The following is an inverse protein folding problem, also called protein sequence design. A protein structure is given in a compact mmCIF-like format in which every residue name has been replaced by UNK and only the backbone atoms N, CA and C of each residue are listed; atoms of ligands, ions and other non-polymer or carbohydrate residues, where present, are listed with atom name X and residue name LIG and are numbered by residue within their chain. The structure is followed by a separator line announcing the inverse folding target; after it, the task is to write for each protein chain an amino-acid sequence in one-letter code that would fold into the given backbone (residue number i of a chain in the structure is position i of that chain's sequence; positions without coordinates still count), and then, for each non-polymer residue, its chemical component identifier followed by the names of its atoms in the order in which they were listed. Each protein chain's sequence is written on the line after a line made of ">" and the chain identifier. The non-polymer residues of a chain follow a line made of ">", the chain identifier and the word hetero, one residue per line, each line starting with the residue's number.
data_IF_487584430955
#
_entry.id   IF_487584430955
#
_cell.length_a   1.000
_cell.length_b   1.000
_cell.length_c   1.000
_cell.angle_alpha   90.00
_cell.angle_beta   90.00
_cell.angle_gamma   90.00
#
_symmetry.space_group_name_H-M   'P 1'
#
loop_
_entity.id
_entity.type
_entity.pdbx_description
1 polymer ?
#
# COMPACT_ATOMS: atom_id res chain seq x y z
N UNK A 1 13.15 -0.08 -13.22
CA UNK A 1 13.17 -0.94 -11.66
C UNK A 1 13.37 0.00 -10.56
N UNK A 2 13.96 0.97 -10.13
CA UNK A 2 13.66 1.61 -9.51
C UNK A 2 12.80 2.67 -9.06
N UNK A 3 11.84 3.61 -10.04
CA UNK A 3 11.34 4.19 -9.89
C UNK A 3 9.63 3.57 -9.69
N UNK A 4 9.41 2.43 -10.03
CA UNK A 4 8.33 0.90 -9.87
C UNK A 4 8.48 0.79 -8.89
N UNK A 5 9.79 -0.19 -8.29
CA UNK A 5 9.87 -0.25 -6.63
C UNK A 5 9.13 0.56 -5.85
N UNK A 6 9.56 1.73 -5.96
CA UNK A 6 9.39 3.13 -4.94
C UNK A 6 7.98 3.42 -5.09
N UNK A 7 6.85 2.88 -5.99
CA UNK A 7 5.85 2.87 -6.15
C UNK A 7 4.67 1.76 -5.66
N UNK A 8 5.53 0.72 -4.67
CA UNK A 8 5.28 -0.26 -3.53
C UNK A 8 5.37 0.92 -1.76
N UNK A 9 4.43 0.27 -0.97
CA UNK A 9 4.49 0.58 0.26
C UNK A 9 5.89 0.00 1.18
N UNK A 10 6.15 0.96 1.92
CA UNK A 10 7.19 0.35 2.92
C UNK A 10 8.87 0.49 2.05
N UNK A 11 9.02 0.70 1.00
CA UNK A 11 10.08 0.45 0.30
C UNK A 11 11.39 1.67 -0.25
N UNK A 12 12.35 1.32 0.18
CA UNK A 12 13.31 2.96 0.09
C UNK A 12 14.15 2.20 -0.96
N UNK A 13 14.69 2.33 -2.60
CA UNK A 13 15.49 1.87 -3.01
C UNK A 13 16.75 2.70 -3.43
N UNK A 14 18.03 2.26 -3.11
CA UNK A 14 19.19 2.99 -3.28
C UNK A 14 19.88 2.61 -4.27
N UNK A 15 20.54 3.81 -5.16
CA UNK A 15 21.41 3.46 -6.48
C UNK A 15 22.77 3.48 -6.27
N UNK A 16 23.57 2.39 -6.36
CA UNK A 16 25.42 2.71 -6.38
C UNK A 16 26.05 3.49 -7.41
N UNK A 17 24.71 4.10 -7.91
CA UNK A 17 25.63 5.40 -8.74
C UNK A 17 24.47 5.63 -9.63
N UNK A 18 24.33 7.49 -9.96
CA UNK A 18 23.46 7.44 -10.97
C UNK A 18 23.74 8.57 -12.23
N UNK A 19 24.81 8.78 -12.17
CA UNK A 19 25.32 8.80 -13.14
C UNK A 19 26.67 7.47 -13.89
N UNK A 20 26.95 8.31 -14.95
CA UNK A 20 28.40 6.98 -15.46
C UNK A 20 29.84 7.75 -14.90
N UNK A 21 30.36 7.05 -13.84
CA UNK A 21 31.48 6.85 -13.36
C UNK A 21 31.48 5.61 -12.95
N UNK A 22 32.99 5.46 -12.66
CA UNK A 22 32.89 3.97 -12.05
C UNK A 22 32.99 3.76 -10.68
N UNK A 23 32.58 2.86 -9.59
CA UNK A 23 32.35 2.28 -8.54
C UNK A 23 32.63 0.47 -8.18
N UNK A 24 34.04 0.76 -7.09
CA UNK A 24 34.23 -0.45 -7.52
C UNK A 24 33.07 -1.82 -7.35
N UNK A 25 33.51 -3.22 -7.76
CA UNK A 25 32.35 -3.96 -7.04
C UNK A 25 32.11 -4.22 -5.36
N UNK A 26 33.10 -4.22 -4.69
CA UNK A 26 33.07 -3.70 -2.89
C UNK A 26 32.75 -2.81 -2.66
N UNK A 27 32.95 -1.81 -3.39
CA UNK A 27 32.39 -0.06 -2.68
C UNK A 27 30.74 -0.65 -2.85
N UNK A 28 30.27 -1.03 -3.89
CA UNK A 28 28.74 -0.90 -4.25
C UNK A 28 28.01 -2.00 -3.50
N UNK A 29 28.65 -2.82 -2.47
CA UNK A 29 28.20 -3.88 -1.42
C UNK A 29 28.57 -3.52 -0.16
N UNK A 30 29.66 -2.37 -0.15
CA UNK A 30 29.41 -1.98 1.25
C UNK A 30 28.79 -0.44 1.50
N UNK A 31 28.54 0.06 0.99
CA UNK A 31 27.47 1.14 0.30
C UNK A 31 25.95 0.54 0.49
N UNK A 32 25.70 -0.63 -0.14
CA UNK A 32 24.41 -1.51 0.64
C UNK A 32 24.37 -2.01 1.76
N UNK A 33 25.28 -2.27 2.58
CA UNK A 33 25.71 -2.67 3.97
C UNK A 33 25.10 -1.51 4.58
N UNK A 34 26.07 -0.39 4.15
CA UNK A 34 25.39 1.08 5.15
C UNK A 34 24.30 1.58 5.02
N UNK A 35 23.67 0.92 4.34
CA UNK A 35 21.85 1.40 4.06
C UNK A 35 21.30 0.63 4.56
N UNK A 36 21.24 -0.75 5.15
CA UNK A 36 21.29 -1.63 5.91
C UNK A 36 20.17 -2.51 4.65
N UNK A 37 20.66 -2.49 3.60
CA UNK A 37 19.92 -3.04 2.33
C UNK A 37 19.09 -4.29 2.36
N UNK A 38 18.31 -5.05 2.33
CA UNK A 38 17.49 -6.31 2.53
C UNK A 38 18.28 -7.20 1.31
N UNK A 39 18.63 -6.36 0.36
CA UNK A 39 18.57 -7.19 -1.11
C UNK A 39 19.70 -5.96 -1.61
N UNK A 40 20.32 -6.85 -2.80
CA UNK A 40 21.28 -6.07 -3.39
C UNK A 40 21.04 -6.81 -4.85
N UNK A 41 21.13 -5.60 -6.10
CA UNK A 41 20.21 -6.59 -7.42
C UNK A 41 21.43 -5.87 -8.27
N UNK A 42 22.44 -6.43 -9.12
CA UNK A 42 22.97 -5.85 -10.38
C UNK A 42 22.56 -6.13 -11.13
N UNK A 43 21.80 -5.40 -12.44
CA UNK A 43 21.33 -5.26 -13.62
C UNK A 43 22.39 -5.39 -14.34
N UNK A 44 21.94 -6.42 -15.43
CA UNK A 44 23.26 -6.87 -16.52
C UNK A 44 22.16 -6.51 -17.82
N UNK A 45 23.41 -6.88 -18.63
CA UNK A 45 23.00 -7.88 -20.15
C UNK A 45 24.28 -8.49 -20.28
N UNK A 46 24.07 -9.95 -21.06
CA UNK A 46 24.89 -10.61 -21.46
C UNK A 46 25.40 -10.54 -22.70
N UNK A 47 26.69 -11.50 -22.44
CA UNK A 47 27.12 -11.52 -24.11
C UNK A 47 28.12 -12.54 -24.15
N UNK A 48 27.93 -13.21 -25.17
CA UNK A 48 28.35 -14.72 -25.95
C UNK A 48 29.26 -14.52 -27.06
N UNK A 49 29.82 -14.84 -27.46
CA UNK A 49 30.75 -15.67 -28.92
C UNK A 49 30.20 -16.05 -29.75
N UNK A 50 29.19 -17.41 -29.26
CA UNK A 50 28.45 -17.58 -29.79
C UNK A 50 26.82 -16.28 -29.65
N UNK A 51 26.94 -15.49 -31.16
CA UNK A 51 25.63 -14.89 -31.61
C UNK A 51 24.19 -15.74 -31.68
N UNK A 52 24.26 -16.99 -31.59
CA UNK A 52 22.59 -17.87 -31.03
C UNK A 52 22.41 -18.08 -29.84
N UNK A 53 22.99 -17.44 -29.13
CA UNK A 53 22.44 -17.37 -27.55
C UNK A 53 22.02 -16.26 -26.89
N UNK A 54 20.67 -16.17 -26.35
CA UNK A 54 19.63 -15.46 -26.14
C UNK A 54 19.00 -15.88 -24.82
N UNK A 55 18.25 -14.80 -24.52
CA UNK A 55 17.73 -14.84 -23.32
C UNK A 55 18.01 -14.20 -21.85
N UNK A 56 17.12 -14.63 -20.94
CA UNK A 56 17.44 -13.90 -19.02
C UNK A 56 18.04 -15.13 -18.29
N UNK A 57 18.85 -14.76 -17.75
CA UNK A 57 18.63 -15.59 -16.38
C UNK A 57 19.24 -14.70 -15.00
N UNK A 58 18.95 -15.41 -14.08
CA UNK A 58 19.56 -14.71 -12.54
C UNK A 58 20.12 -15.74 -11.75
N UNK A 59 21.47 -14.55 -11.58
CA UNK A 59 22.48 -15.73 -10.80
C UNK A 59 22.24 -15.05 -9.28
N UNK A 60 22.57 -15.89 -8.55
CA UNK A 60 22.10 -16.01 -6.59
C UNK A 60 23.03 -16.58 -6.05
N UNK A 61 22.64 -16.60 -4.91
CA UNK A 61 24.12 -17.02 -3.66
C UNK A 61 23.85 -18.66 -3.72
N UNK A 62 24.83 -19.41 -3.65
CA UNK A 62 24.50 -20.67 -3.16
C UNK A 62 24.15 -20.84 -1.74
N UNK A 63 24.22 -22.26 -1.59
CA UNK A 63 23.95 -22.32 -0.20
C UNK A 63 24.62 -22.97 1.17
N UNK A 64 25.92 -22.68 0.40
CA UNK A 64 27.14 -22.48 1.61
C UNK A 64 27.34 -21.79 2.38
N UNK A 65 27.61 -21.64 3.47
CA UNK A 65 28.34 -20.33 4.98
C UNK A 65 26.73 -19.93 5.28
N UNK A 66 25.98 -19.45 4.43
CA UNK A 66 25.02 -19.47 4.85
C UNK A 66 23.67 -19.73 4.07
N UNK A 67 22.89 -20.36 3.99
CA UNK A 67 21.77 -21.20 3.58
C UNK A 67 20.34 -20.67 3.52
N UNK A 68 19.82 -19.60 4.70
CA UNK A 68 19.26 -19.26 4.65
C UNK A 68 19.01 -17.70 3.13
N UNK A 69 20.56 -17.15 3.44
CA UNK A 69 20.90 -16.15 2.11
C UNK A 69 20.51 -16.49 0.62
N UNK A 70 21.14 -18.09 0.36
CA UNK A 70 20.93 -18.67 -0.99
C UNK A 70 19.50 -19.03 -0.75
N UNK A 71 18.67 -19.85 -0.01
CA UNK A 71 17.18 -19.95 -0.09
C UNK A 71 16.57 -18.48 -0.62
N UNK A 72 16.96 -17.49 0.41
CA UNK A 72 15.78 -16.04 -0.31
C UNK A 72 16.09 -15.40 -1.67
N UNK A 73 17.99 -15.50 -1.91
CA UNK A 73 18.30 -15.47 -3.35
C UNK A 73 17.45 -15.90 -4.24
N UNK A 74 17.65 -17.78 -4.20
CA UNK A 74 16.54 -18.16 -5.03
C UNK A 74 15.52 -17.78 -5.42
N UNK A 75 14.89 -17.45 -4.27
CA UNK A 75 12.96 -17.40 -4.56
C UNK A 75 12.87 -15.61 -5.24
N UNK A 76 13.78 -15.10 -4.87
CA UNK A 76 13.90 -13.93 -5.29
C UNK A 76 14.42 -13.57 -6.79
N UNK A 77 15.28 -14.84 -7.07
CA UNK A 77 15.39 -14.70 -8.58
C UNK A 77 14.73 -15.45 -9.26
N UNK A 78 13.80 -16.38 -9.10
CA UNK A 78 12.74 -17.50 -9.86
C UNK A 78 11.38 -16.15 -10.07
N UNK A 79 11.51 -15.26 -8.93
CA UNK A 79 10.23 -14.77 -9.29
C UNK A 79 10.77 -13.35 -10.25
N UNK A 80 12.11 -12.66 -10.13
CA UNK A 80 12.41 -11.99 -11.06
C UNK A 80 12.51 -13.12 -12.49
N UNK A 81 12.81 -14.10 -12.68
CA UNK A 81 13.48 -15.08 -14.10
C UNK A 81 11.72 -15.03 -14.79
N UNK A 82 10.41 -15.23 -13.64
CA UNK A 82 9.19 -15.69 -14.22
C UNK A 82 8.50 -14.27 -14.94
N UNK A 83 8.81 -12.75 -14.42
CA UNK A 83 8.31 -11.63 -14.90
C UNK A 83 8.68 -11.66 -16.36
N UNK A 84 10.51 -11.72 -16.29
CA UNK A 84 11.48 -11.49 -17.71
C UNK A 84 10.81 -12.68 -18.70
N UNK A 85 10.72 -13.18 -18.08
CA UNK A 85 10.10 -15.06 -19.01
C UNK A 85 8.40 -14.47 -19.67
N UNK A 86 7.68 -13.86 -18.87
CA UNK A 86 6.39 -13.56 -19.11
C UNK A 86 6.71 -12.10 -20.22
N UNK A 87 7.72 -11.61 -20.58
CA UNK A 87 8.03 -10.49 -21.47
C UNK A 87 8.13 -10.86 -23.02
N UNK A 88 8.23 -12.40 -22.94
CA UNK A 88 9.28 -13.33 -23.97
C UNK A 88 10.37 -13.59 -24.13
N UNK A 89 11.36 -13.21 -22.41
CA UNK A 89 12.16 -13.84 -23.22
C UNK A 89 12.77 -14.92 -23.05
N UNK A 90 13.96 -15.60 -23.07
CA UNK A 90 14.34 -16.91 -23.13
C UNK A 90 14.41 -17.17 -21.85
N UNK A 91 14.18 -18.73 -21.07
CA UNK A 91 14.66 -18.46 -19.77
C UNK A 91 15.46 -19.50 -20.09
N UNK A 92 16.53 -18.90 -18.97
CA UNK A 92 18.01 -19.65 -19.14
C UNK A 92 18.32 -20.30 -17.66
N UNK A 93 17.14 -20.09 -17.05
CA UNK A 93 16.69 -20.88 -15.67
C UNK A 93 17.34 -19.34 -14.65
N UNK A 94 17.71 -19.88 -12.74
CA UNK A 94 18.08 -19.41 -12.37
C UNK A 94 19.38 -19.86 -11.69
N UNK A 95 20.31 -19.25 -11.53
CA UNK A 95 22.01 -20.32 -11.62
C UNK A 95 23.07 -19.87 -10.50
N UNK A 96 23.58 -20.53 -9.61
CA UNK A 96 24.85 -20.65 -9.41
C UNK A 96 26.10 -20.90 -9.98
N UNK A 97 27.32 -19.81 -9.30
CA UNK A 97 28.34 -19.96 -9.71
C UNK A 97 29.25 -19.92 -9.20
N UNK A 98 29.92 -21.34 -8.80
CA UNK A 98 30.88 -21.34 -7.54
C UNK A 98 32.49 -20.74 -8.43
N UNK A 99 32.98 -21.13 -7.35
CA UNK A 99 34.58 -20.10 -7.66
C UNK A 99 35.38 -21.13 -7.92
N UNK A 100 35.92 -20.79 -9.27
CA UNK A 100 37.09 -21.69 -9.97
C UNK A 100 37.96 -21.96 -9.28
N UNK A 101 38.77 -20.34 -9.17
CA UNK A 101 39.77 -20.07 -8.47
C UNK A 101 40.08 -20.69 -7.20
N UNK A 102 39.38 -21.35 -6.44
CA UNK A 102 38.91 -21.91 -4.90
C UNK A 102 38.79 -21.30 -4.01
N UNK A 103 38.51 -19.58 -4.03
CA UNK A 103 38.03 -18.90 -3.43
C UNK A 103 37.24 -19.25 -2.08
N UNK A 104 37.14 -19.10 -1.08
CA UNK A 104 36.12 -19.66 0.20
C UNK A 104 35.61 -18.63 0.80
N UNK A 105 34.61 -19.28 1.23
CA UNK A 105 33.71 -18.11 2.65
C UNK A 105 34.84 -18.43 3.82
N UNK A 106 34.40 -17.63 4.85
CA UNK A 106 34.77 -17.77 6.48
C UNK A 106 35.06 -19.11 6.83
N UNK A 107 33.87 -20.12 6.55
CA UNK A 107 33.95 -21.44 6.97
C UNK A 107 34.60 -22.44 6.32
N UNK A 108 35.08 -21.82 5.52
CA UNK A 108 36.21 -22.96 4.06
C UNK A 108 35.05 -23.53 3.01
N UNK A 109 33.94 -23.36 3.22
CA UNK A 109 33.57 -23.66 2.25
C UNK A 109 33.25 -22.95 0.70
N UNK A 110 33.52 -23.54 -0.59
CA UNK A 110 33.41 -22.57 -1.52
C UNK A 110 32.77 -21.40 -2.13
N UNK A 111 33.33 -20.57 -2.36
CA UNK A 111 32.61 -18.97 -2.64
C UNK A 111 31.81 -18.87 -3.44
N UNK A 112 30.83 -18.21 -3.89
CA UNK A 112 30.61 -18.05 -4.91
C UNK A 112 31.58 -17.25 -5.76
N UNK A 113 31.49 -17.16 -7.05
CA UNK A 113 32.30 -16.68 -8.25
C UNK A 113 32.10 -15.34 -8.47
N UNK A 114 30.88 -14.56 -8.29
CA UNK A 114 30.65 -13.07 -8.31
C UNK A 114 31.09 -12.20 -7.41
N UNK A 115 31.89 -11.38 -7.16
CA UNK A 115 32.38 -10.89 -5.93
C UNK A 115 31.28 -10.05 -5.20
N UNK A 116 30.44 -9.58 -6.46
CA UNK A 116 29.08 -9.03 -5.55
C UNK A 116 28.10 -10.00 -4.95
N UNK A 117 28.08 -11.12 -5.40
CA UNK A 117 27.19 -12.16 -5.07
C UNK A 117 27.52 -12.58 -3.42
N UNK A 118 29.29 -12.74 -3.59
CA UNK A 118 30.04 -13.79 -2.72
C UNK A 118 30.03 -12.26 -1.31
N UNK A 119 30.28 -11.12 -1.68
CA UNK A 119 30.37 -9.83 -0.61
C UNK A 119 29.41 -9.99 0.46
N UNK A 120 27.98 -9.42 -0.94
CA UNK A 120 26.70 -9.53 0.01
C UNK A 120 26.04 -10.39 0.69
N UNK A 121 26.33 -11.45 0.37
CA UNK A 121 26.37 -13.03 1.32
C UNK A 121 26.96 -12.94 3.30
N UNK A 122 28.64 -12.14 2.45
CA UNK A 122 29.23 -12.13 3.57
C UNK A 122 28.82 -10.97 4.77
N UNK A 123 27.62 -10.26 3.93
CA UNK A 123 27.48 -8.85 4.46
C UNK A 123 26.28 -8.88 5.24
N UNK A 124 25.62 -10.06 5.08
CA UNK A 124 24.37 -10.41 5.84
C UNK A 124 23.09 -10.61 4.61
N UNK A 125 23.21 -10.32 3.62
CA UNK A 125 22.07 -10.25 2.62
C UNK A 125 22.01 -10.94 1.24
N UNK A 126 21.22 -10.98 1.01
CA UNK A 126 21.44 -11.41 -0.77
C UNK A 126 21.66 -10.66 -1.83
N UNK A 127 22.77 -11.01 -2.44
CA UNK A 127 23.05 -10.24 -3.76
C UNK A 127 22.86 -11.08 -5.24
N UNK A 128 21.78 -10.39 -5.96
CA UNK A 128 21.49 -10.96 -7.59
C UNK A 128 22.28 -10.21 -8.50
N UNK A 129 22.31 -10.86 -9.19
CA UNK A 129 22.95 -10.84 -11.00
C UNK A 129 21.90 -10.82 -12.02
N UNK A 130 21.20 -9.89 -12.15
CA UNK A 130 20.29 -10.27 -13.41
C UNK A 130 20.82 -9.78 -14.81
N UNK A 131 20.80 -11.09 -15.88
CA UNK A 131 21.01 -10.97 -17.09
C UNK A 131 20.00 -10.77 -17.96
N UNK A 132 19.72 -9.87 -18.33
CA UNK A 132 18.39 -9.51 -19.31
C UNK A 132 18.23 -10.23 -20.81
N UNK A 133 19.29 -9.80 -21.25
CA UNK A 133 19.28 -10.27 -22.66
C UNK A 133 21.02 -10.29 -23.17
N UNK A 134 20.99 -10.64 -24.00
CA UNK A 134 22.42 -10.94 -24.82
C UNK A 134 22.49 -9.58 -25.85
N UNK A 135 23.58 -9.07 -25.72
CA UNK A 135 23.71 -7.93 -26.58
C UNK A 135 24.64 -8.23 -27.66
N UNK A 136 25.03 -9.66 -27.64
CA UNK A 136 25.70 -10.31 -28.97
C UNK A 136 24.61 -10.60 -29.72
N UNK A 137 23.25 -11.15 -29.17
CA UNK A 137 22.39 -11.47 -29.75
C UNK A 137 21.71 -10.79 -30.87
N UNK A 138 21.62 -10.63 -32.48
CA UNK A 138 20.68 -9.63 -32.85
C UNK A 138 19.19 -9.65 -32.29
N UNK A 139 18.38 -10.74 -32.13
CA UNK A 139 17.13 -10.57 -31.75
C UNK A 139 17.09 -10.51 -30.11
N UNK A 140 17.80 -10.64 -29.75
CA UNK A 140 17.53 -9.74 -28.35
C UNK A 140 18.10 -8.18 -28.03
N UNK A 141 19.23 -8.26 -28.72
CA UNK A 141 19.12 -6.70 -28.80
C UNK A 141 18.40 -5.61 -29.26
N UNK A 142 17.61 -6.33 -30.66
CA UNK A 142 16.72 -5.51 -31.25
C UNK A 142 15.25 -5.38 -30.62
N UNK A 143 14.91 -6.48 -30.16
CA UNK A 143 13.70 -6.67 -29.48
C UNK A 143 13.61 -6.24 -28.05
N UNK A 144 14.52 -6.42 -27.21
CA UNK A 144 14.49 -6.03 -25.74
C UNK A 144 15.56 -5.03 -25.16
N UNK A 145 16.34 -4.83 -25.88
CA UNK A 145 17.35 -3.63 -25.71
C UNK A 145 17.53 -2.79 -26.52
N UNK A 146 16.91 -2.73 -27.42
CA UNK A 146 17.17 -1.15 -28.74
C UNK A 146 15.59 -0.20 -28.11
N UNK A 147 14.78 -0.19 -27.39
CA UNK A 147 13.90 0.61 -26.97
C UNK A 147 14.12 1.55 -25.44
N UNK A 148 13.95 2.77 -24.80
CA UNK A 148 13.81 3.01 -23.69
C UNK A 148 13.09 2.19 -23.26
N UNK A 149 11.52 1.98 -24.02
CA UNK A 149 10.01 1.94 -23.75
C UNK A 149 10.65 0.25 -23.03
N UNK A 150 11.03 -0.73 -24.13
CA UNK A 150 11.54 -2.18 -23.77
C UNK A 150 12.67 -2.12 -22.42
N UNK A 151 13.61 -1.53 -22.43
CA UNK A 151 13.93 -1.44 -21.03
C UNK A 151 13.32 -0.73 -19.74
N UNK A 152 12.35 0.20 -20.22
CA UNK A 152 11.46 0.44 -19.12
C UNK A 152 10.76 -1.19 -18.64
N UNK A 153 10.11 -1.29 -19.25
CA UNK A 153 9.24 -3.08 -19.18
C UNK A 153 10.19 -3.65 -18.78
N UNK A 154 11.69 -4.41 -18.92
CA UNK A 154 12.62 -5.19 -18.45
C UNK A 154 12.72 -4.54 -16.91
N UNK A 155 13.25 -3.30 -16.58
CA UNK A 155 13.34 -3.02 -15.02
C UNK A 155 11.94 -3.03 -14.34
N UNK A 156 10.88 -3.28 -14.83
CA UNK A 156 9.31 -3.03 -14.18
C UNK A 156 9.27 -4.45 -13.85
N UNK A 157 9.64 -5.48 -14.82
CA UNK A 157 9.88 -6.62 -14.54
C UNK A 157 10.46 -7.51 -13.43
N UNK A 158 11.98 -7.06 -13.36
CA UNK A 158 12.40 -7.19 -12.16
C UNK A 158 11.79 -6.65 -10.99
N UNK A 159 11.67 -5.38 -11.10
CA UNK A 159 10.62 -4.66 -9.79
C UNK A 159 9.25 -5.45 -9.43
N UNK A 160 8.61 -6.30 -10.41
CA UNK A 160 7.47 -7.24 -10.06
C UNK A 160 8.08 -8.11 -9.48
N UNK A 161 8.50 -8.75 -9.77
CA UNK A 161 9.42 -10.10 -9.39
C UNK A 161 10.16 -10.16 -8.00
N UNK A 162 10.61 -8.49 -7.40
CA UNK A 162 11.16 -8.44 -5.90
C UNK A 162 9.77 -8.28 -5.70
N UNK A 163 8.95 -7.20 -5.65
CA UNK A 163 7.76 -7.28 -5.19
C UNK A 163 6.49 -8.17 -4.70
N UNK A 164 6.98 -9.33 -5.86
CA UNK A 164 6.19 -10.34 -5.36
C UNK A 164 6.38 -10.77 -4.77
N UNK A 165 7.91 -11.71 -4.56
CA UNK A 165 8.87 -12.48 -3.33
C UNK A 165 8.81 -11.94 -2.01
N UNK A 166 8.51 -10.21 -1.93
CA UNK A 166 8.43 -9.62 -0.32
C UNK A 166 6.58 -9.21 0.06
N UNK A 167 6.00 -9.60 -1.10
CA UNK A 167 4.57 -9.50 -0.43
C UNK A 167 3.94 -7.66 -0.57
N UNK A 168 4.52 -7.15 -1.28
CA UNK A 168 5.11 -5.25 -1.68
C UNK A 168 3.53 -5.02 -2.00
N UNK A 169 2.80 -4.29 -1.24
CA UNK A 169 1.51 -3.78 -1.94
C UNK A 169 1.49 -2.12 -2.29
N UNK A 170 1.17 -1.90 -4.01
CA UNK A 170 1.21 -0.67 -4.25
C UNK A 170 1.22 0.49 -3.47
N UNK A 171 1.66 1.25 -3.33
CA UNK A 171 0.97 3.00 -2.88
C UNK A 171 -0.33 3.07 -3.24
N UNK A 172 -1.38 2.39 -4.06
CA UNK A 172 -2.74 3.11 -4.48
C UNK A 172 -3.59 3.07 -3.31
N UNK A 173 -3.81 4.32 -3.03
CA UNK A 173 -4.84 4.96 -2.05
C UNK A 173 -6.33 3.95 -2.34
N UNK A 174 -6.73 3.69 -1.38
CA UNK A 174 -8.86 3.23 -1.27
C UNK A 174 -8.97 4.53 -1.78
N UNK A 175 -9.66 4.79 -2.57
CA UNK A 175 -10.83 6.10 -2.70
C UNK A 175 -12.17 5.78 -1.82
N UNK A 176 -12.91 6.42 -0.88
CA UNK A 176 -14.14 6.37 -0.16
C UNK A 176 -14.98 6.58 -1.31
N UNK A 177 -15.79 6.33 -1.59
CA UNK A 177 -16.60 6.30 -2.60
C UNK A 177 -18.20 7.58 -2.23
N UNK A 178 -18.69 7.13 -1.16
CA UNK A 178 -19.75 7.44 -0.38
C UNK A 178 -19.58 6.59 1.33
N UNK A 179 -20.26 7.61 2.44
CA UNK A 179 -20.87 7.54 3.38
C UNK A 179 -22.35 7.58 3.36
N UNK A 180 -23.07 7.01 3.21
CA UNK A 180 -24.67 7.20 3.33
C UNK A 180 -25.35 6.77 4.47
N UNK A 181 -25.93 7.48 4.78
CA UNK A 181 -27.10 7.49 5.78
C UNK A 181 -28.45 6.74 5.15
N UNK A 182 -29.11 5.51 5.64
CA UNK A 182 -30.03 4.47 5.43
C UNK A 182 -30.97 5.38 6.20
N UNK A 183 -32.19 4.99 5.41
CA UNK A 183 -33.70 5.37 6.18
C UNK A 183 -33.60 4.55 7.75
N UNK A 184 -32.98 3.81 8.05
CA UNK A 184 -33.11 2.91 9.58
C UNK A 184 -31.73 2.88 10.37
N UNK A 185 -31.00 4.69 9.54
CA UNK A 185 -30.22 4.86 10.84
C UNK A 185 -28.69 4.44 10.39
N UNK A 186 -28.65 3.55 9.85
CA UNK A 186 -27.24 2.86 9.59
C UNK A 186 -26.58 3.67 8.36
N UNK A 187 -25.11 3.51 8.70
CA UNK A 187 -24.45 4.66 7.24
C UNK A 187 -23.39 3.25 6.91
N UNK A 188 -23.88 3.45 5.15
CA UNK A 188 -23.22 2.56 4.78
C UNK A 188 -22.24 3.53 3.33
N UNK A 189 -21.15 2.41 3.70
CA UNK A 189 -19.65 2.65 3.08
C UNK A 189 -19.55 2.11 1.94
N UNK A 190 -19.22 3.00 1.18
CA UNK A 190 -18.65 2.29 -0.43
C UNK A 190 -17.47 2.93 -0.83
N UNK A 191 -16.36 2.03 -1.44
CA UNK A 191 -14.73 2.32 -1.83
C UNK A 191 -14.42 1.57 -3.45
N UNK A 192 -13.51 2.29 -3.51
CA UNK A 192 -12.81 1.35 -4.52
C UNK A 192 -12.04 0.45 -4.72
N UNK A 193 -12.00 -1.00 -5.53
CA UNK A 193 -11.18 -2.15 -4.90
C UNK A 193 -9.74 -1.41 -5.40
N UNK A 194 -8.50 -1.87 -4.07
CA UNK A 194 -7.40 -1.78 -4.00
C UNK A 194 -6.97 -2.74 -4.81
N UNK A 195 -5.94 -3.30 -5.74
CA UNK A 195 -4.63 -4.03 -6.04
C UNK A 195 -3.92 -4.30 -4.63
N UNK A 196 -3.63 -5.82 -4.88
CA UNK A 196 -2.67 -6.63 -4.27
C UNK A 196 -3.19 -6.34 -2.56
N UNK A 197 -4.00 -6.48 -1.93
CA UNK A 197 -4.54 -6.09 -1.09
C UNK A 197 -5.32 -7.52 -0.69
N UNK A 198 -5.51 -8.06 0.95
CA UNK A 198 -6.25 -9.10 1.56
C UNK A 198 -7.82 -8.89 1.86
N UNK A 199 -7.93 -7.83 1.97
CA UNK A 199 -8.68 -6.88 2.70
C UNK A 199 -8.81 -5.06 2.62
N UNK A 200 -9.56 -4.70 3.72
CA UNK A 200 -9.61 -3.52 4.33
C UNK A 200 -9.84 -3.61 5.72
N UNK A 201 -9.41 -2.32 6.48
CA UNK A 201 -9.53 -1.90 7.14
C UNK A 201 -10.03 -0.26 7.42
N UNK A 202 -11.66 -0.21 8.12
CA UNK A 202 -12.49 0.83 8.01
C UNK A 202 -12.08 1.35 9.84
N UNK A 203 -12.02 2.58 9.51
CA UNK A 203 -12.17 4.08 10.97
C UNK A 203 -13.01 4.98 10.61
N UNK A 204 -13.14 5.37 11.83
CA UNK A 204 -13.95 6.49 12.28
C UNK A 204 -13.78 7.15 12.94
N UNK A 205 -14.16 8.34 13.25
CA UNK A 205 -13.80 9.05 14.47
C UNK A 205 -15.45 9.97 14.47
N UNK A 206 -15.51 10.50 15.63
CA UNK A 206 -16.27 12.00 15.54
C UNK A 206 -16.06 13.04 16.08
N UNK A 207 -16.80 14.32 16.07
CA UNK A 207 -16.36 15.53 16.41
C UNK A 207 -15.61 15.70 18.21
N UNK A 208 -16.01 14.52 18.48
CA UNK A 208 -15.45 14.52 19.89
C UNK A 208 -14.33 14.20 20.37
N UNK A 209 -13.45 13.16 18.81
CA UNK A 209 -12.14 12.50 18.79
C UNK A 209 -11.25 13.11 18.16
N UNK A 210 -10.37 13.31 18.47
CA UNK A 210 -8.93 13.87 17.70
C UNK A 210 -8.30 12.76 16.74
N UNK A 211 -8.61 11.18 17.05
CA UNK A 211 -8.14 10.21 16.50
C UNK A 211 -9.16 9.86 16.09
N UNK A 212 -8.40 8.58 14.75
CA UNK A 212 -9.39 7.43 13.66
C UNK A 212 -9.54 6.28 14.81
N UNK A 213 -10.54 5.51 14.93
CA UNK A 213 -10.76 4.29 15.75
C UNK A 213 -10.92 3.35 15.03
N UNK A 214 -10.49 2.01 14.89
CA UNK A 214 -10.68 0.64 13.42
C UNK A 214 -11.73 0.38 14.51
N UNK A 215 -13.12 0.59 13.61
CA UNK A 215 -13.90 -0.10 13.95
C UNK A 215 -14.48 -1.22 12.99
N UNK A 216 -13.96 -1.92 12.24
CA UNK A 216 -13.76 -2.93 11.22
C UNK A 216 -12.28 -3.71 10.47
N UNK A 217 -12.63 -4.25 10.28
CA UNK A 217 -11.13 -4.96 9.60
C UNK A 217 -12.65 -6.03 8.98
N UNK A 218 -11.98 -6.10 7.39
CA UNK A 218 -13.16 -7.17 6.56
C UNK A 218 -11.67 -7.63 5.81
N UNK A 219 -11.84 -9.43 5.63
CA UNK A 219 -11.27 -10.15 4.80
C UNK A 219 -11.75 -10.06 3.44
N UNK A 220 -10.98 -9.88 2.12
CA UNK A 220 -11.68 -10.05 0.54
C UNK A 220 -11.21 -8.79 0.08
N UNK A 221 -10.34 -9.10 -0.96
CA UNK A 221 -10.20 -7.81 -1.62
C UNK A 221 -11.36 -7.22 -2.28
N UNK A 222 -12.69 -8.15 -2.85
CA UNK A 222 -13.49 -7.54 -3.69
C UNK A 222 -14.79 -6.90 -2.41
N UNK A 223 -14.26 -7.48 -1.26
CA UNK A 223 -15.77 -6.75 -0.81
C UNK A 223 -15.48 -4.87 -0.38
N UNK A 224 -15.88 -4.07 -1.21
CA UNK A 224 -15.59 -2.82 -1.41
C UNK A 224 -16.90 -2.06 -0.60
N UNK A 225 -17.61 -2.23 0.38
CA UNK A 225 -18.85 -1.81 1.24
C UNK A 225 -18.62 -2.44 2.99
N UNK A 226 -19.15 -1.67 3.33
CA UNK A 226 -19.46 -2.11 5.31
C UNK A 226 -20.47 -1.27 5.44
N UNK A 227 -21.63 -1.53 6.51
CA UNK A 227 -22.70 -0.87 7.17
C UNK A 227 -22.25 -0.67 8.42
N UNK A 228 -22.00 0.39 8.79
CA UNK A 228 -22.09 0.87 10.71
C UNK A 228 -23.24 1.10 11.30
N UNK A 229 -24.07 0.14 12.01
CA UNK A 229 -24.96 0.27 12.71
C UNK A 229 -24.66 0.88 14.04
N UNK A 230 -23.82 0.98 14.69
CA UNK A 230 -23.24 1.69 15.92
C UNK A 230 -22.90 2.84 16.17
N UNK A 231 -23.45 4.02 15.24
CA UNK A 231 -23.82 5.45 15.12
C UNK A 231 -24.58 5.59 16.00
N UNK A 232 -24.64 6.88 16.70
CA UNK A 232 -25.58 7.62 17.47
C UNK A 232 -26.04 8.70 16.91
N UNK A 233 -27.58 8.69 16.83
CA UNK A 233 -27.78 9.74 15.86
C UNK A 233 -27.18 11.16 16.36
N UNK A 234 -27.63 12.05 15.54
CA UNK A 234 -26.92 13.65 15.95
C UNK A 234 -25.51 13.66 15.61
N UNK A 235 -24.98 13.17 15.63
CA UNK A 235 -23.46 12.79 15.82
C UNK A 235 -22.75 13.05 14.01
N UNK A 236 -21.63 13.84 14.16
CA UNK A 236 -21.10 13.65 12.37
C UNK A 236 -20.15 12.72 12.74
N UNK A 237 -19.59 11.86 11.68
CA UNK A 237 -18.64 11.10 12.03
C UNK A 237 -18.22 11.57 10.90
N UNK A 238 -16.37 10.99 10.67
CA UNK A 238 -15.50 10.91 9.81
C UNK A 238 -15.10 9.16 9.44
N UNK A 239 -15.26 9.12 8.31
CA UNK A 239 -14.38 7.91 8.09
C UNK A 239 -13.13 7.52 6.94
N UNK A 240 -12.68 6.68 7.17
CA UNK A 240 -11.40 6.32 6.40
C UNK A 240 -11.23 5.41 5.80
N UNK A 241 -10.78 4.75 5.20
CA UNK A 241 -10.14 3.22 4.76
C UNK A 241 -9.31 2.57 4.22
N UNK A 242 -8.37 1.81 4.83
CA UNK A 242 -7.29 1.60 3.90
C UNK A 242 -7.21 -0.08 3.65
N UNK A 243 -6.64 -0.58 2.17
CA UNK A 243 -6.60 -1.92 2.22
C UNK A 243 -5.24 -2.88 3.29
N UNK A 244 -5.39 -3.98 3.56
CA UNK A 244 -4.07 -3.91 4.23
C UNK A 244 -3.57 -5.41 3.27
N UNK A 245 -2.34 -5.99 3.78
CA UNK A 245 -2.10 -7.38 3.11
C UNK A 245 -0.94 -7.75 4.42
N UNK A 246 -1.55 -9.10 4.44
CA UNK A 246 -0.83 -9.90 5.60
C UNK A 246 -0.04 -11.12 4.83
N UNK A 247 1.65 -10.20 5.07
CA UNK A 247 2.91 -10.91 4.10
C UNK A 247 3.54 -11.83 5.55
N UNK A 248 4.11 -12.79 5.16
CA UNK A 248 5.16 -13.46 6.53
C UNK A 248 5.37 -13.25 7.41
N UNK A 249 5.98 -12.21 7.52
CA UNK A 249 6.46 -11.70 8.62
C UNK A 249 6.21 -10.62 9.24
N UNK A 250 5.08 -9.26 8.61
CA UNK A 250 3.92 -8.37 8.89
C UNK A 250 3.07 -8.28 8.24
N UNK A 251 1.91 -7.56 8.51
CA UNK A 251 0.88 -6.92 8.06
C UNK A 251 1.47 -5.52 7.42
N UNK A 252 0.98 -5.15 5.89
CA UNK A 252 1.77 -3.57 5.79
C UNK A 252 -0.11 -3.38 4.90
N UNK A 253 0.26 -2.41 5.44
CA UNK A 253 -1.30 -1.30 5.03
C UNK A 253 -1.19 -0.53 3.88
N UNK A 254 -2.16 0.08 3.17
CA UNK A 254 -2.37 1.19 1.81
C UNK A 254 -2.07 2.58 2.80
N UNK A 255 -1.89 3.92 1.78
CA UNK A 255 -2.84 5.09 2.49
C UNK A 255 -3.92 5.23 2.82
N UNK A 256 -3.81 5.84 4.05
CA UNK A 256 -5.58 6.27 4.34
C UNK A 256 -6.46 6.74 2.68
N UNK A 257 -8.31 6.62 2.79
CA UNK A 257 -8.51 7.22 1.75
C UNK A 257 -8.84 8.61 1.91
N UNK A 258 -9.30 8.94 1.15
CA UNK A 258 -10.27 10.32 1.81
C UNK A 258 -11.36 10.70 2.63
N UNK A 259 -11.36 11.42 3.14
CA UNK A 259 -12.52 11.56 4.01
C UNK A 259 -13.71 11.56 3.48
N UNK A 260 -15.00 11.08 4.16
CA UNK A 260 -16.09 11.27 3.85
C UNK A 260 -16.93 10.98 5.60
N UNK A 261 -17.62 12.56 5.71
CA UNK A 261 -18.52 12.57 6.74
C UNK A 261 -20.02 12.33 6.19
N UNK A 262 -20.33 11.36 7.26
CA UNK A 262 -21.65 11.66 7.58
C UNK A 262 -22.66 11.71 8.99
N UNK A 263 -23.83 12.21 8.81
CA UNK A 263 -24.77 12.87 9.95
C UNK A 263 -25.99 12.05 10.00
N UNK A 264 -26.48 11.54 10.72
CA UNK A 264 -27.94 10.96 10.88
C UNK A 264 -28.45 11.63 11.68
N UNK A 265 -29.40 12.74 10.56
CA UNK A 265 -29.92 13.79 11.63
C UNK A 265 -30.74 13.87 12.79
N UNK A 266 -30.84 14.93 13.74
CA UNK A 266 -31.97 14.35 14.64
C UNK A 266 -33.32 15.04 13.93
N UNK A 267 -34.33 14.42 14.47
CA UNK A 267 -35.57 14.81 13.91
C UNK A 267 -35.84 16.34 13.82
N UNK A 268 -36.38 16.82 13.01
CA UNK A 268 -36.73 18.16 13.42
C UNK A 268 -38.37 18.29 14.10
N UNK A 269 -38.66 19.35 14.45
CA UNK A 269 -40.13 19.56 15.76
C UNK A 269 -41.00 19.79 14.23
N UNK A 270 -42.40 19.53 13.86
CA UNK A 270 -43.03 19.91 12.96
C UNK A 270 -43.90 20.68 14.37
N UNK A 271 -44.67 21.44 13.35
CA UNK A 271 -46.20 21.96 13.84
C UNK A 271 -46.15 23.07 14.82
N UNK A 272 -45.25 23.91 14.76
CA UNK A 272 -44.89 24.81 16.18
C UNK A 272 -45.87 25.94 16.39
N UNK A 273 -46.83 25.75 17.31
CA UNK A 273 -47.46 26.89 17.14
C UNK A 273 -46.94 28.08 18.63
N UNK A 274 -47.87 29.04 18.61
CA UNK A 274 -47.16 30.09 19.78
C UNK A 274 -48.77 30.69 19.93
N UNK A 275 -49.16 30.40 21.27
CA UNK A 275 -50.41 31.01 21.97
C UNK A 275 -50.17 31.60 22.97
N UNK A 276 -51.49 32.86 23.04
CA UNK A 276 -50.50 34.09 24.43
C UNK A 276 -51.80 33.31 25.04
N UNK A 277 -51.46 33.05 26.36
CA UNK A 277 -52.35 32.78 27.57
C UNK A 277 -53.05 33.72 27.99
N UNK A 278 -54.13 33.98 28.84
CA UNK A 278 -54.57 34.87 29.35
C UNK A 278 -53.77 35.49 30.61
N UNK A 279 -52.65 35.58 30.98
CA UNK A 279 -51.65 35.96 32.00
C UNK A 279 -50.16 36.62 31.21
N UNK A 280 -50.75 36.95 29.63
CA UNK A 280 -50.08 37.85 29.02
C UNK A 280 -48.28 37.02 28.18
N UNK A 281 -48.19 35.44 29.02
CA UNK A 281 -47.34 34.86 28.48
C UNK A 281 -47.25 33.63 27.18
N UNK A 282 -46.69 32.92 26.54
CA UNK A 282 -46.92 32.50 25.48
C UNK A 282 -46.27 31.28 25.78
N UNK A 283 -47.06 30.46 25.29
CA UNK A 283 -47.29 28.68 25.43
C UNK A 283 -46.64 28.05 24.00
N UNK A 284 -45.67 27.40 23.70
CA UNK A 284 -45.49 27.12 22.78
C UNK A 284 -45.69 25.58 22.30
N UNK A 285 -46.15 25.01 21.71
CA UNK A 285 -46.44 23.53 21.38
C UNK A 285 -45.91 23.08 20.42
N UNK A 286 -45.62 21.70 19.82
CA UNK A 286 -44.88 21.63 18.57
C UNK A 286 -45.02 19.93 18.74
N UNK A 287 -45.40 19.43 17.64
CA UNK A 287 -45.13 17.64 17.41
C UNK A 287 -44.21 17.35 17.28
N UNK A 288 -43.69 15.55 17.83
CA UNK A 288 -42.48 14.66 17.74
C UNK A 288 -43.07 13.90 16.80
N UNK A 289 -42.43 13.77 15.72
CA UNK A 289 -42.98 12.74 14.79
C UNK A 289 -41.95 11.31 15.13
N UNK A 290 -41.04 11.61 15.85
CA UNK A 290 -39.77 10.50 16.38
C UNK A 290 -39.23 10.99 17.79
N UNK A 291 -38.76 10.75 18.47
CA UNK A 291 -38.03 10.63 19.72
C UNK A 291 -36.41 9.99 19.64
N UNK A 292 -35.82 9.41 19.17
CA UNK A 292 -35.05 8.81 18.80
C UNK A 292 -33.52 9.82 18.49
N UNK A 293 -32.72 9.42 19.50
CA UNK A 293 -31.51 10.59 19.76
C UNK A 293 -31.83 11.92 20.19
N UNK A 294 -33.63 12.08 20.46
CA UNK A 294 -33.78 13.26 21.30
C UNK A 294 -33.85 13.14 22.91
N UNK A 295 -32.76 14.10 23.36
CA UNK A 295 -32.84 14.35 24.52
C UNK A 295 -33.24 15.76 25.41
N UNK A 296 -34.11 16.65 24.14
CA UNK A 296 -34.61 17.97 24.95
C UNK A 296 -34.21 18.89 23.72
N UNK A 297 -35.33 20.05 23.66
CA UNK A 297 -34.96 21.15 23.18
C UNK A 297 -34.62 22.27 23.51
N UNK A 298 -33.91 23.04 22.49
CA UNK A 298 -33.56 24.68 22.83
C UNK A 298 -34.76 25.40 21.97
N UNK A 299 -35.14 26.61 22.98
CA UNK A 299 -35.91 27.51 22.23
C UNK A 299 -35.63 28.46 21.86
N UNK A 300 -35.28 29.00 20.49
CA UNK A 300 -35.01 30.57 19.70
C UNK A 300 -36.12 31.31 19.59
N UNK A 301 -35.69 32.49 19.85
CA UNK A 301 -36.60 33.75 18.95
C UNK A 301 -35.72 34.49 18.38
N UNK A 302 -36.32 35.19 17.50
CA UNK A 302 -35.60 36.67 16.49
C UNK A 302 -36.80 37.58 16.45
N UNK A 303 -36.35 38.45 16.57
CA UNK A 303 -37.19 39.83 16.09
C UNK A 303 -37.87 39.58 14.74
N UNK A 304 -38.84 39.91 14.03
CA UNK A 304 -39.33 39.77 12.91
C UNK A 304 -38.46 40.81 12.16
N UNK A 305 -37.97 39.98 11.06
CA UNK A 305 -36.77 41.05 9.89
C UNK A 305 -35.69 40.98 10.45
N UNK A 306 -35.44 40.46 12.00
CA UNK A 306 -33.87 40.30 12.47
C UNK A 306 -33.44 39.01 11.61
N UNK A 307 -31.37 39.06 11.46
CA UNK A 307 -31.09 37.68 11.49
C UNK A 307 -30.37 36.43 12.44
N UNK A 308 -30.84 37.41 13.61
CA UNK A 308 -30.04 36.30 14.89
C UNK A 308 -30.83 35.74 15.53
N UNK A 309 -30.96 34.23 15.65
CA UNK A 309 -31.94 34.22 16.96
C UNK A 309 -31.11 33.64 18.49
N UNK A 310 -31.75 34.54 19.19
CA UNK A 310 -31.53 34.08 20.59
C UNK A 310 -31.95 33.29 21.46
N UNK A 311 -31.47 32.34 22.39
CA UNK A 311 -31.74 31.01 22.81
C UNK A 311 -32.63 31.77 24.15
N UNK A 312 -33.80 31.59 23.82
CA UNK A 312 -34.47 31.87 25.65
C UNK A 312 -35.15 30.87 26.63
N UNK A 313 -35.00 29.66 26.02
CA UNK A 313 -35.18 28.12 27.06
C UNK A 313 -34.46 27.06 26.18
N UNK A 314 -34.64 26.31 27.80
CA UNK A 314 -34.27 24.68 27.11
C UNK A 314 -35.52 23.98 27.86
N UNK A 315 -35.84 22.76 27.09
CA UNK A 315 -36.58 21.85 28.03
C UNK A 315 -35.97 20.45 27.66
N UNK A 316 -35.94 19.65 28.54
CA UNK A 316 -35.31 18.54 28.98
C UNK A 316 -36.12 17.52 28.75
N UNK A 317 -36.01 16.32 28.27
CA UNK A 317 -37.04 14.97 27.54
C UNK A 317 -37.61 15.57 26.31
N UNK A 318 -38.31 14.08 25.58
CA UNK A 318 -38.59 13.90 24.48
C UNK A 318 -40.80 13.99 24.52
N UNK A 319 -40.64 15.04 25.65
CA UNK A 319 -42.13 14.81 25.46
C UNK A 319 -42.78 16.39 25.12
#
# INVERSE_FOLDING_TARGET
>A
CKKKLETYTGVKVYMTRSSDYFVSLTRRVQYAKEKRADLFVALHNNASTKTSVKGACVYYPNTHYNAKIGAKGKSVAQNIQSRLTALGLKNNGVLIRNSQNKSKYPDKSIADYYSVIRNSKTSGFAGLIVEHAYISNYGDCTKYLGSNDMLTKLGEADAMGIASYYGLIPKTTVQLSSAEVKENGEITLTWSQAAGVDGYCIYRTDENKSTYQLIKKIKGAKKVSYTDNTIIRGVNYEYVVCGYHTGKNATTYTALSNVKEALYELPVPKELKAEQTSNGKWKLTWNLSDTDGVSGYRIARKLAGGDDYEEIASVNGAQ
#
